data_IF_892406694129
#
_entry.id   IF_892406694129
#
_cell.length_a   1.000
_cell.length_b   1.000
_cell.length_c   1.000
_cell.angle_alpha   90.00
_cell.angle_beta   90.00
_cell.angle_gamma   90.00
#
_symmetry.space_group_name_H-M   'P 1'
#
loop_
_entity.id
_entity.type
_entity.pdbx_description
1 polymer ?
#
# COMPACT_ATOMS: atom_id res chain seq x y z
N UNK A 1 -10.36 25.09 22.13
CA UNK A 1 -10.33 23.57 22.15
C UNK A 1 -9.99 23.49 21.03
N UNK A 2 -8.94 22.89 20.49
CA UNK A 2 -8.74 22.50 19.50
C UNK A 2 -9.22 21.35 19.18
N UNK A 3 -10.25 21.23 17.93
CA UNK A 3 -11.14 20.31 17.28
C UNK A 3 -9.69 19.33 16.72
N UNK A 4 -9.79 17.95 17.44
CA UNK A 4 -8.87 16.95 17.61
C UNK A 4 -9.47 16.57 15.93
N UNK A 5 -8.53 16.15 14.93
CA UNK A 5 -9.40 16.15 13.23
C UNK A 5 -9.39 14.56 13.56
N UNK A 6 -11.19 14.50 14.26
CA UNK A 6 -11.67 13.04 14.23
C UNK A 6 -10.75 11.88 12.79
N UNK A 7 -10.39 10.70 13.18
CA UNK A 7 -10.17 9.22 11.92
C UNK A 7 -11.29 9.47 10.93
N UNK A 8 -10.80 9.92 9.35
CA UNK A 8 -11.34 9.39 8.41
C UNK A 8 -12.60 8.58 8.74
N UNK A 9 -12.53 7.20 9.42
CA UNK A 9 -13.27 6.30 9.89
C UNK A 9 -14.38 6.86 10.75
N UNK A 10 -14.66 8.05 11.01
CA UNK A 10 -15.62 8.39 12.14
C UNK A 10 -15.90 9.21 11.42
N UNK A 11 -15.66 10.63 10.97
CA UNK A 11 -15.31 11.95 10.07
C UNK A 11 -16.38 11.54 8.84
N UNK A 12 -16.53 10.51 8.18
CA UNK A 12 -17.30 10.01 7.46
C UNK A 12 -18.89 10.31 6.96
N UNK A 13 -19.44 9.70 8.21
CA UNK A 13 -20.77 10.22 8.68
C UNK A 13 -20.96 11.29 8.54
N UNK A 14 -20.07 12.26 8.24
CA UNK A 14 -20.35 14.06 8.58
C UNK A 14 -20.05 14.50 6.95
N UNK A 15 -19.74 14.01 6.00
CA UNK A 15 -19.20 13.71 4.85
C UNK A 15 -20.18 13.38 3.81
N UNK A 16 -20.81 13.92 3.03
CA UNK A 16 -21.69 13.41 2.19
C UNK A 16 -21.04 14.03 0.26
N UNK A 17 -20.76 13.44 -0.30
CA UNK A 17 -20.52 13.51 -1.44
C UNK A 17 -21.43 13.90 -2.52
N UNK A 18 -21.25 14.35 -3.34
CA UNK A 18 -21.91 15.46 -4.33
C UNK A 18 -22.28 13.84 -5.13
N UNK A 19 -24.19 13.86 -5.42
CA UNK A 19 -24.71 12.93 -6.45
C UNK A 19 -24.07 12.83 -7.80
N UNK A 20 -23.27 11.71 -8.38
CA UNK A 20 -22.78 11.70 -9.48
C UNK A 20 -21.36 12.05 -9.70
N UNK A 21 -21.19 12.31 -8.73
CA UNK A 21 -19.40 12.77 -8.52
C UNK A 21 -18.35 11.57 -8.86
N UNK A 22 -17.18 11.47 -9.48
CA UNK A 22 -16.43 10.66 -9.26
C UNK A 22 -16.11 9.80 -8.44
N UNK A 23 -16.44 10.06 -7.02
CA UNK A 23 -15.92 9.28 -5.60
C UNK A 23 -17.34 8.53 -5.58
N UNK A 24 -18.66 9.28 -5.66
CA UNK A 24 -19.80 8.55 -5.11
C UNK A 24 -20.18 7.76 -5.85
N UNK A 25 -19.72 7.47 -7.77
CA UNK A 25 -19.78 6.16 -8.40
C UNK A 25 -18.87 5.41 -8.23
N UNK A 26 -17.83 5.95 -7.68
CA UNK A 26 -16.55 4.46 -6.86
C UNK A 26 -17.32 4.02 -5.90
N UNK A 27 -17.67 4.56 -4.55
CA UNK A 27 -18.25 4.33 -3.47
C UNK A 27 -19.48 3.21 -3.77
N UNK A 28 -20.19 4.12 -4.88
CA UNK A 28 -21.57 2.77 -5.36
C UNK A 28 -21.34 1.33 -5.36
N UNK A 29 -20.58 1.77 -6.45
CA UNK A 29 -19.62 0.81 -7.43
C UNK A 29 -19.03 -0.40 -5.96
N UNK A 30 -18.57 0.03 -5.04
CA UNK A 30 -17.85 -0.96 -3.61
C UNK A 30 -19.32 -1.45 -3.31
N UNK A 31 -20.08 -0.61 -2.82
CA UNK A 31 -21.03 -1.08 -2.22
C UNK A 31 -22.25 -2.06 -2.85
N UNK A 32 -22.49 -1.73 -4.49
CA UNK A 32 -23.26 -2.84 -5.06
C UNK A 32 -22.64 -4.11 -5.60
N UNK A 33 -21.15 -4.11 -5.65
CA UNK A 33 -20.58 -5.17 -6.41
C UNK A 33 -19.46 -5.54 -5.60
N UNK A 34 -18.37 -4.77 -5.43
CA UNK A 34 -17.69 -5.23 -5.13
C UNK A 34 -17.38 -6.04 -3.26
N UNK A 35 -18.22 -5.44 -2.27
CA UNK A 35 -18.29 -6.01 -1.15
C UNK A 35 -19.20 -7.34 -0.63
N UNK A 36 -20.30 -7.73 -2.09
CA UNK A 36 -21.44 -8.43 -2.16
C UNK A 36 -20.38 -9.52 -2.72
N UNK A 37 -19.49 -9.38 -3.96
CA UNK A 37 -18.47 -10.55 -4.54
C UNK A 37 -17.58 -10.51 -3.39
N UNK A 38 -16.63 -9.97 -2.52
CA UNK A 38 -15.94 -10.21 -1.59
C UNK A 38 -16.53 -11.63 -0.59
N UNK A 39 -17.73 -11.24 0.09
CA UNK A 39 -18.36 -11.93 0.96
C UNK A 39 -18.51 -13.17 -0.03
N UNK A 40 -19.27 -13.03 -0.88
CA UNK A 40 -19.00 -14.68 -1.85
C UNK A 40 -18.22 -15.13 -2.08
N UNK A 41 -16.79 -14.96 -2.19
CA UNK A 41 -16.04 -15.16 -2.40
C UNK A 41 -15.48 -15.93 -0.49
N UNK A 42 -15.37 -15.08 0.90
CA UNK A 42 -15.20 -15.39 1.75
C UNK A 42 -15.91 -16.67 2.17
N UNK A 43 -17.36 -16.89 1.72
CA UNK A 43 -17.93 -18.02 1.75
C UNK A 43 -17.58 -19.63 0.75
N UNK A 44 -17.32 -19.36 -0.40
CA UNK A 44 -16.61 -20.57 -1.48
C UNK A 44 -15.51 -20.12 -0.79
N UNK A 45 -14.18 -20.08 -0.27
CA UNK A 45 -13.81 -20.32 0.09
C UNK A 45 -13.37 -20.92 1.54
N UNK A 46 -14.31 -20.89 2.31
CA UNK A 46 -14.58 -21.54 3.55
C UNK A 46 -14.28 -20.78 4.79
N UNK A 47 -13.49 -19.20 4.22
CA UNK A 47 -12.77 -18.40 5.34
C UNK A 47 -13.83 -17.99 6.40
N UNK A 48 -15.15 -17.68 5.34
CA UNK A 48 -16.28 -16.75 6.61
C UNK A 48 -16.67 -18.44 7.75
N UNK A 49 -16.74 -19.62 7.11
CA UNK A 49 -17.04 -20.96 8.04
C UNK A 49 -15.80 -21.13 8.85
N UNK A 50 -14.62 -20.40 8.76
CA UNK A 50 -13.51 -21.12 9.47
C UNK A 50 -13.55 -20.66 11.20
N UNK A 51 -14.11 -19.67 11.50
CA UNK A 51 -14.60 -19.47 12.80
C UNK A 51 -15.71 -20.74 13.50
N UNK A 52 -16.33 -21.44 12.90
CA UNK A 52 -16.81 -22.04 13.62
C UNK A 52 -15.81 -23.29 14.42
N UNK A 53 -14.90 -23.59 14.07
CA UNK A 53 -13.89 -24.02 15.93
C UNK A 53 -14.17 -25.64 15.70
N UNK A 54 -14.79 -26.34 14.44
CA UNK A 54 -14.58 -27.50 14.56
C UNK A 54 -14.01 -28.00 13.43
N UNK A 55 -13.47 -29.09 12.95
CA UNK A 55 -12.94 -29.84 12.16
C UNK A 55 -14.28 -30.12 11.03
N UNK A 56 -14.41 -29.63 9.66
CA UNK A 56 -15.82 -29.75 9.22
C UNK A 56 -15.88 -30.40 8.14
N UNK A 57 -16.38 -31.62 7.62
CA UNK A 57 -16.55 -31.43 6.11
C UNK A 57 -17.57 -30.65 5.23
N UNK A 58 -17.51 -29.23 5.88
CA UNK A 58 -18.88 -28.42 4.76
C UNK A 58 -18.08 -27.50 4.15
N UNK A 59 -16.32 -28.15 3.67
CA UNK A 59 -15.93 -27.83 2.68
C UNK A 59 -16.65 -28.17 1.43
N UNK A 60 -17.80 -29.07 1.54
CA UNK A 60 -18.79 -29.38 0.21
C UNK A 60 -20.18 -28.32 0.13
N UNK A 61 -21.29 -27.58 1.01
CA UNK A 61 -21.96 -27.41 0.84
C UNK A 61 -22.59 -26.23 2.39
N UNK A 62 -23.68 -25.29 1.55
CA UNK A 62 -23.65 -23.62 1.99
C UNK A 62 -24.01 -22.89 3.26
N UNK A 63 -23.52 -22.01 3.82
CA UNK A 63 -23.98 -21.51 5.27
C UNK A 63 -25.20 -20.37 5.24
N UNK A 64 -25.62 -20.27 6.55
CA UNK A 64 -26.57 -19.60 7.22
C UNK A 64 -26.65 -18.22 7.94
N UNK A 65 -25.89 -18.20 8.85
CA UNK A 65 -25.46 -17.39 9.85
C UNK A 65 -24.03 -16.05 10.07
N UNK A 66 -24.61 -15.05 10.37
CA UNK A 66 -23.55 -14.03 10.38
C UNK A 66 -22.54 -13.89 11.30
N UNK A 67 -20.90 -13.98 11.10
CA UNK A 67 -20.07 -14.07 11.02
C UNK A 67 -19.73 -13.29 13.10
N UNK A 68 -20.52 -12.79 13.85
CA UNK A 68 -19.55 -12.07 14.74
C UNK A 68 -19.50 -12.99 16.05
N UNK A 69 -20.88 -13.80 16.22
CA UNK A 69 -21.01 -15.19 17.27
C UNK A 69 -20.35 -15.88 17.01
N UNK A 70 -19.74 -16.31 15.99
CA UNK A 70 -18.81 -17.44 15.93
C UNK A 70 -16.92 -16.86 15.99
N UNK A 71 -16.71 -15.46 15.76
CA UNK A 71 -15.47 -15.05 16.29
C UNK A 71 -15.49 -14.88 17.90
N UNK A 72 -16.57 -14.92 18.14
CA UNK A 72 -16.58 -14.66 19.99
C UNK A 72 -17.01 -16.26 20.38
N UNK A 73 -17.33 -16.99 20.07
CA UNK A 73 -17.20 -18.02 20.17
C UNK A 73 -15.88 -19.10 20.28
N UNK A 74 -15.33 -18.31 19.13
CA UNK A 74 -13.58 -18.93 18.62
C UNK A 74 -12.99 -18.95 19.59
N UNK A 75 -13.27 -18.06 20.44
CA UNK A 75 -12.20 -17.30 21.37
C UNK A 75 -11.84 -18.33 22.73
N UNK A 76 -10.18 -18.61 22.96
CA UNK A 76 -9.49 -19.27 23.97
C UNK A 76 -10.29 -18.67 25.16
N UNK A 77 -10.23 -19.30 26.33
CA UNK A 77 -10.53 -18.58 27.94
C UNK A 77 -9.51 -17.57 27.74
N UNK A 78 -8.33 -17.07 27.69
CA UNK A 78 -7.99 -16.47 27.79
C UNK A 78 -7.49 -15.43 26.96
N UNK A 79 -8.74 -15.11 25.83
CA UNK A 79 -8.69 -14.13 24.86
C UNK A 79 -7.83 -14.33 23.43
N UNK A 80 -7.42 -15.52 23.76
CA UNK A 80 -6.65 -15.61 22.40
C UNK A 80 -7.36 -15.91 21.23
N UNK A 81 -7.36 -15.49 20.05
CA UNK A 81 -8.15 -15.55 18.89
C UNK A 81 -7.42 -15.34 17.68
N UNK A 82 -6.68 -17.26 16.92
CA UNK A 82 -6.20 -16.85 15.57
C UNK A 82 -6.57 -18.28 15.42
N UNK A 83 -7.29 -18.23 14.07
CA UNK A 83 -7.51 -19.77 13.78
C UNK A 83 -6.25 -20.69 13.50
N UNK A 84 -4.51 -20.47 13.05
CA UNK A 84 -3.73 -21.04 12.59
C UNK A 84 -2.99 -21.97 13.90
N UNK A 85 -2.69 -21.16 14.76
CA UNK A 85 -2.46 -21.76 16.19
C UNK A 85 -4.00 -22.64 17.26
N UNK A 86 -5.11 -22.39 16.88
CA UNK A 86 -6.36 -22.89 17.03
C UNK A 86 -6.60 -24.51 16.64
N UNK A 87 -6.30 -24.31 15.06
CA UNK A 87 -6.45 -25.35 13.96
C UNK A 87 -5.87 -26.31 13.81
N UNK A 88 -4.99 -25.51 13.48
CA UNK A 88 -3.30 -25.85 12.61
C UNK A 88 -2.46 -26.43 13.12
N UNK A 89 -2.21 -25.45 13.79
CA UNK A 89 -0.61 -25.75 14.80
C UNK A 89 -1.47 -25.99 16.65
N UNK A 90 -0.74 -26.47 17.14
CA UNK A 90 -0.80 -26.38 18.79
C UNK A 90 -1.10 -24.94 19.30
N UNK A 91 -2.05 -24.71 20.22
CA UNK A 91 -2.39 -23.63 21.24
C UNK A 91 -0.75 -22.91 21.54
N UNK A 92 -0.02 -24.28 22.16
CA UNK A 92 1.31 -24.01 23.09
C UNK A 92 2.19 -23.61 22.01
N UNK A 93 2.33 -22.78 20.88
CA UNK A 93 2.85 -22.77 19.70
C UNK A 93 2.67 -21.19 19.48
N UNK A 94 1.61 -20.67 19.86
CA UNK A 94 1.13 -19.55 19.60
C UNK A 94 2.49 -18.21 20.00
N UNK A 95 2.64 -17.64 19.24
CA UNK A 95 3.40 -16.24 19.69
C UNK A 95 5.04 -16.86 19.63
N UNK A 96 4.89 -17.68 19.26
CA UNK A 96 6.77 -18.14 18.74
C UNK A 96 6.98 -17.57 17.44
N UNK A 97 6.37 -17.11 16.49
CA UNK A 97 6.59 -16.60 15.27
C UNK A 97 6.27 -15.39 14.87
N UNK A 98 5.95 -14.74 15.67
CA UNK A 98 6.06 -13.10 15.12
C UNK A 98 6.16 -12.73 14.55
N UNK A 99 7.17 -12.82 14.08
CA UNK A 99 7.89 -12.41 12.67
C UNK A 99 7.30 -12.52 11.39
N UNK A 100 6.66 -14.17 11.52
CA UNK A 100 6.35 -14.23 10.27
C UNK A 100 4.97 -14.68 9.80
N UNK A 101 4.36 -15.15 11.30
CA UNK A 101 3.11 -15.59 11.67
C UNK A 101 1.59 -14.60 11.68
N UNK A 102 2.28 -13.56 11.44
CA UNK A 102 0.93 -12.25 11.44
C UNK A 102 0.27 -12.41 12.26
N UNK A 103 0.29 -13.37 13.46
CA UNK A 103 -0.69 -12.92 14.54
C UNK A 103 -1.44 -11.66 15.02
N UNK A 104 -0.58 -10.94 15.20
CA UNK A 104 -0.44 -9.83 16.01
C UNK A 104 -1.14 -8.56 14.80
N UNK A 105 -0.67 -9.21 13.56
CA UNK A 105 -1.35 -8.41 12.34
C UNK A 105 -3.08 -8.32 12.14
N UNK A 106 -3.18 -9.98 12.43
CA UNK A 106 -4.61 -10.85 12.06
C UNK A 106 -5.23 -10.01 13.38
N UNK A 107 -4.61 -9.73 14.43
CA UNK A 107 -5.54 -8.86 15.56
C UNK A 107 -5.81 -7.64 15.49
N UNK A 108 -4.65 -6.50 14.46
CA UNK A 108 -4.82 -5.45 14.43
C UNK A 108 -6.04 -5.27 13.33
N UNK A 109 -5.96 -5.53 12.49
CA UNK A 109 -7.13 -5.32 11.26
C UNK A 109 -8.09 -6.22 11.94
N UNK A 110 -8.47 -7.14 12.60
CA UNK A 110 -9.59 -7.75 13.15
C UNK A 110 -10.61 -6.67 14.28
N UNK A 111 -9.38 -5.59 15.13
CA UNK A 111 -9.28 -4.75 16.01
C UNK A 111 -9.96 -3.54 15.36
N UNK A 112 -9.26 -3.22 14.14
CA UNK A 112 -10.02 -2.19 13.11
C UNK A 112 -11.63 -2.40 12.87
N UNK A 113 -11.84 -3.52 12.03
CA UNK A 113 -13.36 -4.11 12.16
C UNK A 113 -13.87 -3.71 13.58
N UNK A 114 -13.27 -3.99 14.57
CA UNK A 114 -14.07 -4.23 15.68
C UNK A 114 -14.25 -2.48 16.14
N UNK A 115 -13.76 -1.46 15.75
CA UNK A 115 -14.15 -0.35 16.27
C UNK A 115 -15.28 0.64 15.35
N UNK A 116 -14.59 0.11 13.92
CA UNK A 116 -15.95 0.47 12.66
C UNK A 116 -16.85 -0.10 13.40
N UNK A 117 -17.54 -1.55 13.42
CA UNK A 117 -18.72 -2.18 13.96
C UNK A 117 -19.17 -1.19 14.64
N UNK A 118 -18.56 -1.24 15.97
CA UNK A 118 -19.21 -0.77 17.06
C UNK A 118 -19.26 0.97 17.31
N UNK A 119 -18.96 1.72 16.23
CA UNK A 119 -18.63 2.99 15.92
C UNK A 119 -20.33 3.07 15.10
N UNK A 120 -20.60 2.03 14.37
CA UNK A 120 -21.54 2.17 13.42
C UNK A 120 -22.95 1.62 14.24
N UNK A 121 -22.75 0.34 14.64
CA UNK A 121 -24.05 -0.23 15.01
C UNK A 121 -24.02 -0.47 16.89
N UNK A 122 -23.44 0.49 17.49
CA UNK A 122 -23.16 1.01 19.00
C UNK A 122 -23.40 -0.21 19.73
N UNK A 123 -22.84 -1.08 19.62
CA UNK A 123 -22.70 -2.57 20.26
C UNK A 123 -21.15 -2.99 20.09
N UNK A 124 -21.03 -3.50 21.70
CA UNK A 124 -19.54 -4.32 22.00
C UNK A 124 -19.66 -6.02 21.51
N UNK A 125 -20.12 -6.52 20.61
CA UNK A 125 -20.43 -7.62 20.53
C UNK A 125 -19.26 -8.10 19.83
N UNK A 126 -18.00 -7.24 18.86
CA UNK A 126 -16.91 -7.20 18.41
C UNK A 126 -16.06 -6.89 19.30
N UNK A 127 -16.30 -6.25 19.50
CA UNK A 127 -14.94 -4.67 20.56
C UNK A 127 -15.05 -5.24 21.32
N UNK A 128 -15.63 -6.06 22.14
CA UNK A 128 -15.90 -6.71 23.62
C UNK A 128 -14.32 -8.14 24.10
N UNK A 129 -15.07 -8.77 22.71
CA UNK A 129 -13.70 -9.43 23.01
C UNK A 129 -12.37 -9.03 22.33
N UNK A 130 -12.13 -8.34 21.18
CA UNK A 130 -11.13 -8.16 20.91
C UNK A 130 -10.16 -6.91 21.70
N UNK A 131 -10.93 -6.54 22.50
CA UNK A 131 -10.43 -5.70 24.60
C UNK A 131 -10.06 -6.83 25.28
N UNK A 132 -10.63 -8.54 24.93
CA UNK A 132 -9.75 -9.49 26.09
C UNK A 132 -8.69 -9.95 25.21
N UNK A 133 -8.93 -9.83 23.79
CA UNK A 133 -7.72 -10.06 23.18
C UNK A 133 -6.08 -8.78 23.54
N UNK A 134 -6.51 -7.88 23.30
CA UNK A 134 -5.42 -6.89 23.37
C UNK A 134 -5.15 -7.36 25.21
N UNK A 135 -5.74 -7.25 26.37
CA UNK A 135 -5.55 -7.73 27.71
C UNK A 135 -4.85 -8.63 27.51
N UNK A 136 -4.93 -9.92 27.01
CA UNK A 136 -3.78 -11.02 26.47
C UNK A 136 -2.47 -10.22 26.35
N UNK A 137 -2.53 -9.47 25.25
CA UNK A 137 -1.49 -9.20 24.64
C UNK A 137 -0.54 -7.76 26.00
N UNK A 138 -1.72 -7.22 26.35
CA UNK A 138 -0.94 -6.24 27.49
C UNK A 138 0.14 -6.98 28.18
N UNK A 139 -0.79 -8.51 28.66
CA UNK A 139 0.31 -9.25 29.62
C UNK A 139 1.48 -10.34 29.19
N UNK A 140 1.26 -10.62 27.81
CA UNK A 140 2.25 -11.01 26.81
C UNK A 140 3.58 -10.49 26.43
N UNK A 141 3.57 -8.81 25.74
CA UNK A 141 4.47 -7.92 25.44
C UNK A 141 4.40 -6.78 26.12
N UNK A 142 5.86 -6.71 26.02
CA UNK A 142 6.20 -5.28 26.97
C UNK A 142 7.83 -5.41 27.56
N UNK A 143 8.10 -4.35 28.03
CA UNK A 143 9.78 -4.31 28.78
C UNK A 143 9.86 -5.24 30.08
N UNK A 144 8.82 -5.50 30.20
CA UNK A 144 9.14 -6.51 32.16
C UNK A 144 9.63 -7.61 32.04
N UNK A 145 10.79 -8.14 32.65
CA UNK A 145 11.33 -9.69 32.59
C UNK A 145 10.35 -10.51 32.37
N UNK A 146 9.39 -10.81 32.91
CA UNK A 146 8.37 -11.84 32.55
C UNK A 146 7.63 -11.55 31.03
N UNK A 147 7.86 -10.44 30.51
CA UNK A 147 7.05 -10.35 28.89
C UNK A 147 8.16 -10.72 28.02
N UNK A 148 7.44 -11.07 26.82
CA UNK A 148 8.48 -10.90 25.52
C UNK A 148 8.49 -10.01 25.16
N UNK A 149 9.88 -9.52 24.85
CA UNK A 149 10.65 -8.33 24.31
C UNK A 149 10.01 -8.23 22.84
N UNK A 150 9.17 -8.90 22.21
CA UNK A 150 8.68 -8.76 20.87
C UNK A 150 7.74 -7.34 20.11
N UNK A 151 8.05 -7.47 18.51
CA UNK A 151 6.77 -6.41 18.08
C UNK A 151 6.77 -7.46 16.88
N UNK A 152 5.18 -6.90 16.09
CA UNK A 152 4.81 -7.90 15.09
C UNK A 152 5.93 -7.54 13.80
N UNK A 153 5.53 -8.67 13.11
CA UNK A 153 6.48 -8.77 11.99
C UNK A 153 6.22 -7.97 10.72
N UNK A 154 4.61 -8.33 10.53
CA UNK A 154 4.26 -6.97 9.99
C UNK A 154 3.03 -6.08 10.85
N UNK A 155 3.81 -4.39 10.50
CA UNK A 155 3.01 -3.34 11.49
C UNK A 155 1.51 -3.72 11.12
N UNK A 156 0.51 -3.20 12.14
CA UNK A 156 -1.06 -2.86 12.00
C UNK A 156 -1.96 -2.78 13.34
N UNK A 157 -0.92 -3.67 14.46
CA UNK A 157 -1.20 -3.57 15.62
C UNK A 157 -1.35 -2.09 16.09
N UNK A 158 -0.22 -1.34 16.04
CA UNK A 158 0.24 -0.18 16.07
C UNK A 158 -1.13 0.70 16.45
N UNK A 159 -1.14 0.33 14.85
CA UNK A 159 -2.30 1.80 14.15
C UNK A 159 -3.73 1.72 15.45
N UNK A 160 -4.31 -0.03 15.30
CA UNK A 160 -5.64 -0.35 15.91
C UNK A 160 -5.44 0.00 17.34
N UNK A 161 -4.35 -0.27 18.08
CA UNK A 161 -4.18 0.33 19.51
C UNK A 161 -3.95 1.67 19.72
N UNK A 162 -3.65 2.56 19.40
CA UNK A 162 -3.79 3.68 19.39
C UNK A 162 -4.80 4.51 19.26
N UNK A 163 -6.02 4.28 17.93
CA UNK A 163 -7.23 3.98 18.00
C UNK A 163 -7.85 3.83 19.07
N UNK A 164 -8.09 2.56 19.28
CA UNK A 164 -8.92 2.04 21.04
C UNK A 164 -8.02 2.39 21.95
N UNK A 165 -6.91 3.33 22.11
CA UNK A 165 -7.00 4.00 23.10
C UNK A 165 -7.41 5.28 23.16
N UNK A 166 -7.30 5.54 21.79
CA UNK A 166 -8.78 7.52 21.54
C UNK A 166 -10.27 6.75 21.89
N UNK A 167 -10.63 5.98 22.10
CA UNK A 167 -12.02 5.69 22.41
C UNK A 167 -12.05 4.85 23.66
N UNK A 168 -11.31 4.67 24.06
CA UNK A 168 -11.26 3.75 25.41
C UNK A 168 -10.77 5.07 26.70
N UNK A 169 -9.77 5.65 26.01
CA UNK A 169 -8.97 6.28 27.12
C UNK A 169 -8.22 5.49 27.89
N UNK A 170 -8.17 4.36 27.77
CA UNK A 170 -7.37 3.09 28.51
C UNK A 170 -5.54 3.15 28.14
N UNK A 171 -4.84 4.03 29.28
CA UNK A 171 -3.26 4.32 28.86
C UNK A 171 -2.79 3.03 28.20
N UNK A 172 -3.17 1.63 28.93
CA UNK A 172 -2.34 0.54 28.83
C UNK A 172 -2.47 0.37 27.29
N UNK A 173 -3.61 0.49 26.63
CA UNK A 173 -3.47 0.41 25.35
C UNK A 173 -2.22 1.57 23.90
N UNK A 174 -2.42 2.74 24.53
CA UNK A 174 -1.32 3.73 24.21
C UNK A 174 0.17 2.76 24.49
N UNK A 175 0.84 2.37 25.97
CA UNK A 175 2.08 1.84 26.43
C UNK A 175 1.93 0.82 25.31
N UNK A 176 0.94 -0.24 25.31
CA UNK A 176 1.62 -1.01 24.15
C UNK A 176 2.13 -0.45 22.66
N UNK A 177 1.10 0.25 22.16
CA UNK A 177 1.39 0.64 20.76
C UNK A 177 2.63 1.03 20.63
N UNK A 178 2.95 1.97 21.81
CA UNK A 178 4.43 2.76 22.30
C UNK A 178 5.63 2.17 21.83
N UNK A 179 5.25 1.15 23.21
CA UNK A 179 6.29 -0.16 23.34
C UNK A 179 6.71 -0.88 21.91
N UNK A 180 5.89 -1.36 21.21
CA UNK A 180 6.15 -1.83 19.88
C UNK A 180 6.74 -0.84 18.96
N UNK A 181 6.33 0.22 18.97
CA UNK A 181 6.64 0.96 18.24
C UNK A 181 8.38 1.74 18.40
N UNK A 182 8.73 1.51 19.78
CA UNK A 182 10.12 1.68 20.21
C UNK A 182 10.87 0.46 20.17
N UNK A 183 10.69 -0.46 19.91
CA UNK A 183 11.21 -1.40 20.81
C UNK A 183 11.71 -2.16 19.13
N UNK A 184 11.17 -1.97 18.17
CA UNK A 184 11.26 -2.45 16.55
C UNK A 184 12.73 -1.79 16.39
N UNK A 185 13.35 -3.06 15.94
CA UNK A 185 14.58 -2.68 15.16
C UNK A 185 16.05 -2.73 16.55
N UNK A 186 15.65 -2.83 17.60
CA UNK A 186 16.65 -2.55 18.79
C UNK A 186 17.22 -3.50 19.17
N UNK A 187 18.32 -3.46 18.84
CA UNK A 187 19.85 -4.43 18.41
C UNK A 187 20.06 -5.11 20.20
N UNK A 188 19.53 -4.82 20.81
CA UNK A 188 19.29 -5.23 22.09
C UNK A 188 18.73 -5.19 23.39
N UNK A 189 18.03 -5.84 22.67
CA UNK A 189 16.04 -6.49 23.14
C UNK A 189 16.33 -7.95 23.74
N UNK A 190 16.09 -8.70 23.84
CA UNK A 190 16.01 -9.81 24.25
C UNK A 190 17.29 -10.40 24.15
N UNK A 191 17.85 -10.51 25.73
CA UNK A 191 19.29 -11.39 25.84
C UNK A 191 20.53 -10.12 25.09
N UNK A 192 19.72 -9.25 25.57
CA UNK A 192 20.95 -8.25 24.59
C UNK A 192 21.18 -8.24 22.71
N UNK A 193 19.97 -8.88 21.97
CA UNK A 193 20.24 -9.43 20.36
C UNK A 193 18.93 -8.86 20.01
N UNK A 194 18.98 -8.77 18.81
CA UNK A 194 17.86 -7.96 18.21
C UNK A 194 16.69 -9.14 18.04
N UNK A 195 15.15 -8.61 18.50
CA UNK A 195 14.33 -9.82 18.84
C UNK A 195 13.99 -11.07 17.68
N UNK A 196 14.06 -10.42 16.48
CA UNK A 196 13.84 -11.54 15.49
C UNK A 196 15.02 -12.68 15.08
N UNK A 197 16.51 -12.05 15.69
CA UNK A 197 17.55 -12.84 15.68
C UNK A 197 17.44 -14.22 16.52
N UNK A 198 17.08 -13.54 17.77
CA UNK A 198 16.84 -14.48 18.98
C UNK A 198 15.61 -15.62 19.21
N UNK A 199 14.68 -14.69 17.95
CA UNK A 199 13.44 -15.73 17.72
C UNK A 199 13.87 -16.82 16.58
N UNK A 200 14.20 -16.32 15.76
CA UNK A 200 14.66 -17.54 15.20
C UNK A 200 15.84 -18.49 15.68
N UNK A 201 17.07 -18.07 16.58
CA UNK A 201 17.51 -18.59 17.40
C UNK A 201 16.91 -19.79 17.92
N UNK A 202 15.94 -19.65 18.58
CA UNK A 202 15.05 -20.40 19.59
C UNK A 202 14.43 -21.22 18.76
N UNK A 203 14.05 -21.05 17.87
CA UNK A 203 13.26 -21.63 16.28
C UNK A 203 14.37 -23.07 16.23
N UNK A 204 15.39 -22.58 16.09
CA UNK A 204 16.23 -23.58 15.61
C UNK A 204 16.67 -23.10 14.00
N UNK A 205 16.03 -21.96 13.70
CA UNK A 205 16.39 -21.62 11.86
C UNK A 205 17.22 -21.51 11.55
N UNK A 206 18.00 -22.06 10.51
CA UNK A 206 18.88 -22.14 10.19
C UNK A 206 19.54 -20.45 9.66
N UNK A 207 20.92 -19.87 10.45
CA UNK A 207 21.32 -18.62 9.93
C UNK A 207 21.83 -18.80 8.79
N UNK A 208 21.92 -19.75 7.62
CA UNK A 208 22.56 -19.41 6.57
C UNK A 208 21.61 -19.49 5.34
N UNK A 209 20.17 -20.01 6.15
CA UNK A 209 19.00 -19.81 5.18
C UNK A 209 18.99 -18.78 4.66
N UNK A 210 18.23 -18.60 3.15
CA UNK A 210 17.69 -17.44 2.45
C UNK A 210 16.15 -17.67 2.46
N UNK A 211 15.47 -16.54 2.70
CA UNK A 211 14.16 -16.88 2.47
C UNK A 211 13.94 -16.49 1.01
N UNK A 212 13.15 -17.65 0.57
CA UNK A 212 12.90 -17.61 -1.45
C UNK A 212 13.20 -16.29 -1.75
N UNK A 213 12.40 -15.21 -1.13
CA UNK A 213 11.89 -14.01 -2.17
C UNK A 213 13.12 -13.04 -1.61
N UNK A 214 13.89 -12.93 -0.86
CA UNK A 214 15.16 -12.08 -0.24
C UNK A 214 16.16 -12.57 -0.58
N UNK A 215 16.82 -11.35 -1.52
CA UNK A 215 18.59 -12.05 -1.60
C UNK A 215 19.17 -11.97 0.05
N UNK A 216 19.15 -11.39 1.19
CA UNK A 216 19.60 -11.83 2.24
C UNK A 216 19.45 -12.90 3.12
N UNK A 217 19.89 -13.45 4.08
CA UNK A 217 20.38 -14.08 4.61
C UNK A 217 19.19 -13.78 6.35
N UNK A 218 18.19 -14.76 6.40
CA UNK A 218 17.41 -15.18 7.71
C UNK A 218 17.90 -14.48 8.96
N UNK A 219 17.05 -13.22 9.49
CA UNK A 219 16.31 -12.53 9.55
C UNK A 219 16.15 -11.77 8.53
N UNK A 220 16.80 -11.52 7.84
CA UNK A 220 16.74 -9.96 6.73
C UNK A 220 15.53 -9.58 7.50
N UNK A 221 16.33 -9.02 8.64
CA UNK A 221 15.29 -7.59 9.11
C UNK A 221 15.21 -6.62 8.55
N UNK A 222 15.85 -5.70 7.41
CA UNK A 222 15.20 -4.74 6.42
C UNK A 222 13.87 -4.90 5.86
N UNK A 223 13.51 -6.51 5.57
CA UNK A 223 12.01 -6.46 4.96
C UNK A 223 11.10 -6.06 6.22
N UNK A 224 11.29 -6.06 7.44
CA UNK A 224 10.35 -5.99 8.07
C UNK A 224 10.36 -4.73 8.84
N UNK A 225 10.98 -3.41 8.12
CA UNK A 225 11.25 -2.41 8.31
C UNK A 225 11.94 -2.63 9.92
N UNK A 226 12.85 -3.47 10.54
CA UNK A 226 13.36 -3.25 11.70
C UNK A 226 15.17 -3.75 12.06
N UNK A 227 15.35 -3.08 10.62
CA UNK A 227 17.16 -3.21 10.84
C UNK A 227 17.60 -2.10 11.96
N UNK A 228 16.82 -1.18 12.53
CA UNK A 228 17.82 -0.21 13.50
C UNK A 228 16.45 0.60 13.81
N UNK A 229 16.57 0.93 15.23
CA UNK A 229 15.33 1.77 15.62
C UNK A 229 14.91 2.91 14.50
N UNK A 230 13.54 3.24 14.46
CA UNK A 230 12.96 3.82 13.67
C UNK A 230 13.35 4.84 13.26
N UNK A 231 14.02 5.83 14.53
CA UNK A 231 14.97 7.12 14.51
C UNK A 231 15.84 7.13 13.73
N UNK A 232 16.64 5.95 13.62
CA UNK A 232 17.75 6.00 13.20
C UNK A 232 17.99 5.71 11.65
N UNK A 233 16.72 5.32 11.69
CA UNK A 233 16.03 4.83 9.50
C UNK A 233 16.62 5.90 8.66
N UNK A 234 17.82 5.39 7.81
CA UNK A 234 17.53 7.07 7.03
C UNK A 234 16.98 6.40 5.64
N UNK A 235 16.42 5.54 5.34
CA UNK A 235 15.67 5.11 4.05
C UNK A 235 14.48 4.41 4.33
N UNK A 236 13.37 4.29 3.31
CA UNK A 236 12.44 3.25 3.76
C UNK A 236 12.82 2.11 2.47
N UNK A 237 13.05 0.81 3.24
CA UNK A 237 13.11 -0.44 2.97
C UNK A 237 12.39 -1.59 3.19
N UNK A 238 12.34 -2.90 2.40
CA UNK A 238 12.03 -3.58 2.72
C UNK A 238 10.70 -3.68 2.04
N UNK A 239 9.20 -4.21 2.67
CA UNK A 239 8.39 -4.70 1.94
C UNK A 239 7.03 -3.51 1.94
N UNK A 240 6.85 -3.29 0.66
CA UNK A 240 6.46 -1.67 0.77
C UNK A 240 5.10 -1.29 1.74
N UNK A 241 4.45 -2.44 2.12
CA UNK A 241 3.16 -1.88 3.17
C UNK A 241 3.75 -1.52 4.50
N UNK A 242 4.64 -2.17 5.00
CA UNK A 242 4.72 -2.49 6.00
C UNK A 242 5.50 -1.27 6.57
N UNK A 243 6.56 -0.57 6.36
CA UNK A 243 6.71 0.57 6.80
C UNK A 243 5.53 2.07 6.67
N UNK A 244 4.68 1.95 5.76
CA UNK A 244 3.41 2.90 5.42
C UNK A 244 2.20 2.51 6.85
N UNK A 245 1.91 1.36 7.37
CA UNK A 245 1.75 0.90 8.18
C UNK A 245 2.07 1.56 9.12
N UNK A 246 3.48 1.25 9.46
CA UNK A 246 4.41 1.61 10.94
C UNK A 246 4.25 3.31 11.00
N UNK A 247 4.50 3.80 9.73
CA UNK A 247 4.30 5.16 9.54
C UNK A 247 3.69 6.23 10.11
N UNK A 248 2.25 5.29 9.57
CA UNK A 248 0.66 5.58 10.01
C UNK A 248 0.78 5.60 11.50
N UNK A 249 1.02 4.59 12.21
CA UNK A 249 1.03 4.65 13.82
C UNK A 249 1.74 5.38 14.51
N UNK A 250 3.04 5.66 14.09
CA UNK A 250 4.12 6.42 14.47
C UNK A 250 3.37 8.20 14.35
N UNK A 251 2.60 8.58 12.82
CA UNK A 251 1.85 9.53 13.20
C UNK A 251 0.78 10.37 14.06
N UNK A 252 0.11 8.91 14.70
CA UNK A 252 -0.69 8.91 15.39
C UNK A 252 0.27 9.37 16.66
N UNK A 253 0.76 8.39 17.00
CA UNK A 253 1.39 8.67 18.28
C UNK A 253 2.18 10.09 18.38
N UNK A 254 2.93 10.85 17.59
CA UNK A 254 3.47 12.10 17.40
C UNK A 254 2.17 13.04 17.56
N UNK A 255 1.17 13.08 17.14
CA UNK A 255 -0.05 13.57 17.55
C UNK A 255 -0.82 13.02 18.95
N UNK A 256 -0.74 12.43 19.51
CA UNK A 256 -1.31 11.88 20.66
C UNK A 256 -0.13 12.08 21.83
N UNK A 257 1.02 12.31 21.77
CA UNK A 257 2.09 12.43 22.66
C UNK A 257 3.60 13.36 22.01
N UNK A 258 2.34 14.42 21.40
CA UNK A 258 3.43 15.12 21.08
C UNK A 258 4.69 16.26 21.30
N UNK A 259 4.93 16.16 22.53
CA UNK A 259 6.05 16.57 23.60
C UNK A 259 7.07 15.63 23.89
N UNK A 260 6.59 14.43 24.02
CA UNK A 260 7.63 13.38 24.13
C UNK A 260 8.27 12.35 22.51
N UNK A 261 7.85 13.31 21.24
CA UNK A 261 7.74 12.46 20.37
C UNK A 261 8.77 13.28 19.02
N UNK A 262 9.36 14.29 19.30
CA UNK A 262 9.69 15.30 18.03
C UNK A 262 11.00 14.40 17.20
N UNK A 263 11.73 13.49 17.60
CA UNK A 263 12.81 12.66 17.28
C UNK A 263 12.11 11.78 16.01
N UNK A 264 10.61 10.84 16.47
CA UNK A 264 9.71 10.67 15.56
C UNK A 264 9.88 11.32 14.36
N UNK A 265 8.89 12.53 14.76
CA UNK A 265 8.53 13.10 13.62
C UNK A 265 9.46 13.90 12.76
N UNK A 266 10.50 13.83 13.39
CA UNK A 266 11.64 14.43 12.21
C UNK A 266 11.96 12.88 11.63
N UNK A 267 11.81 11.96 11.60
CA UNK A 267 12.11 10.10 11.21
C UNK A 267 11.16 9.66 10.21
N UNK A 268 9.49 10.52 10.44
CA UNK A 268 8.60 10.37 9.88
C UNK A 268 8.78 11.24 8.26
N UNK A 269 8.98 12.75 8.48
CA UNK A 269 9.34 13.55 7.39
C UNK A 269 10.57 13.26 6.44
N UNK A 270 12.05 12.68 7.10
CA UNK A 270 13.25 12.58 6.34
C UNK A 270 12.23 10.64 5.64
N UNK A 271 12.11 9.78 6.48
CA UNK A 271 11.71 8.61 5.48
C UNK A 271 10.43 8.65 4.07
N UNK A 272 9.60 9.66 4.50
CA UNK A 272 8.67 10.34 3.52
C UNK A 272 9.41 11.09 2.54
N UNK A 273 10.66 11.85 2.70
CA UNK A 273 10.94 12.49 1.72
C UNK A 273 12.08 11.79 1.02
N UNK A 274 12.60 10.55 1.45
CA UNK A 274 13.58 9.58 0.74
C UNK A 274 12.52 9.00 0.02
N UNK A 275 11.19 8.61 0.25
CA UNK A 275 10.45 7.44 -0.80
C UNK A 275 9.57 8.44 -1.79
N UNK A 276 9.42 9.64 -1.85
CA UNK A 276 9.00 10.60 -2.46
C UNK A 276 9.38 10.64 -3.61
N UNK A 277 11.13 11.47 -2.68
CA UNK A 277 12.39 11.83 -3.82
C UNK A 277 12.88 10.73 -4.67
N UNK A 278 12.88 9.40 -3.86
CA UNK A 278 13.87 8.64 -4.87
C UNK A 278 12.85 7.21 -4.98
N UNK A 279 11.66 7.04 -4.90
CA UNK A 279 11.41 5.16 -4.45
C UNK A 279 9.97 5.33 -4.99
N UNK A 280 9.47 6.46 -5.27
CA UNK A 280 7.64 6.41 -5.67
C UNK A 280 7.40 6.98 -7.74
N UNK A 281 6.94 5.75 -7.90
CA UNK A 281 6.44 6.20 -9.20
C UNK A 281 5.74 7.45 -9.64
N UNK A 282 5.88 8.29 -10.53
CA UNK A 282 5.02 9.40 -11.11
C UNK A 282 3.43 8.89 -10.77
N UNK A 283 3.06 7.61 -10.75
CA UNK A 283 1.54 6.70 -10.30
C UNK A 283 1.39 7.27 -8.96
N UNK A 284 2.63 7.61 -8.02
CA UNK A 284 1.95 7.61 -6.99
C UNK A 284 2.62 6.26 -5.87
N UNK A 285 2.76 4.94 -6.93
CA UNK A 285 2.60 3.44 -6.39
C UNK A 285 4.06 3.65 -6.05
N UNK A 286 4.71 2.67 -5.16
CA UNK A 286 5.50 2.34 -4.63
C UNK A 286 5.66 0.60 -4.42
N UNK A 287 7.19 0.38 -4.09
CA UNK A 287 7.60 -0.94 -4.23
C UNK A 287 7.37 -1.48 -5.37
N UNK A 288 9.73 -1.52 -6.00
CA UNK A 288 9.59 -1.77 -7.35
C UNK A 288 10.11 -3.24 -7.60
N UNK A 289 10.34 -3.95 -6.43
CA UNK A 289 11.20 -5.11 -6.41
C UNK A 289 9.82 -6.26 -6.49
N UNK A 290 9.17 -6.87 -7.41
CA UNK A 290 8.57 -8.11 -7.07
C UNK A 290 8.59 -9.42 -6.29
N UNK A 291 9.89 -9.37 -6.01
CA UNK A 291 10.15 -10.57 -5.46
C UNK A 291 9.92 -10.36 -3.80
N UNK A 292 9.86 -9.34 -3.24
CA UNK A 292 9.55 -9.19 -1.92
C UNK A 292 8.68 -7.96 -1.67
N UNK A 293 7.87 -7.65 -2.86
CA UNK A 293 7.08 -6.85 -2.71
C UNK A 293 6.82 -5.14 -2.25
N UNK A 294 8.16 -4.87 -2.32
CA UNK A 294 8.96 -3.87 -1.85
C UNK A 294 10.02 -2.63 -2.27
N UNK A 295 10.68 -2.36 -1.73
CA UNK A 295 11.60 -0.81 -2.03
C UNK A 295 12.76 -1.25 -2.82
N UNK A 296 12.99 -1.21 -3.90
CA UNK A 296 14.20 -0.94 -4.14
C UNK A 296 15.32 0.19 -3.76
N UNK A 297 17.08 -0.09 -4.55
CA UNK A 297 17.45 1.00 -4.49
C UNK A 297 17.32 2.74 -4.84
N UNK A 298 17.41 3.58 -4.61
CA UNK A 298 17.05 4.86 -4.95
C UNK A 298 17.06 4.97 -6.52
N UNK A 299 15.80 5.14 -6.84
CA UNK A 299 15.63 5.69 -8.72
C UNK A 299 15.31 3.96 -9.03
N UNK A 300 15.52 2.97 -8.78
CA UNK A 300 15.45 2.31 -9.51
C UNK A 300 13.52 1.93 -9.82
N UNK A 301 13.26 2.12 -11.05
CA UNK A 301 11.73 2.42 -11.07
C UNK A 301 11.64 2.14 -12.38
N UNK A 302 11.76 1.25 -12.75
CA UNK A 302 11.19 0.21 -14.15
C UNK A 302 9.78 0.21 -14.46
N UNK A 303 9.53 0.42 -15.54
CA UNK A 303 8.09 0.73 -15.97
C UNK A 303 6.99 -0.57 -16.21
N UNK A 304 7.74 -2.02 -15.77
CA UNK A 304 7.06 -3.14 -15.80
C UNK A 304 7.79 -4.32 -15.71
N UNK A 305 7.25 -5.33 -15.36
CA UNK A 305 7.93 -6.71 -14.77
C UNK A 305 9.26 -7.38 -15.47
N UNK A 306 8.66 -6.71 -16.90
CA UNK A 306 10.03 -7.92 -18.12
C UNK A 306 11.01 -6.17 -17.83
N UNK A 307 11.06 -5.04 -17.43
CA UNK A 307 11.86 -4.19 -17.26
C UNK A 307 12.88 -4.60 -15.44
N UNK A 308 12.64 -5.62 -15.03
CA UNK A 308 12.67 -6.19 -13.81
C UNK A 308 11.85 -5.55 -12.49
N UNK A 309 11.12 -5.02 -12.32
CA UNK A 309 9.71 -4.46 -11.52
C UNK A 309 8.44 -3.90 -12.04
N UNK A 310 8.59 -2.58 -11.03
CA UNK A 310 6.93 -2.31 -11.35
C UNK A 310 5.80 -2.90 -10.54
N UNK A 311 6.26 -3.83 -9.05
CA UNK A 311 5.13 -4.30 -8.12
C UNK A 311 3.91 -3.45 -7.73
N UNK A 312 4.28 -2.22 -7.51
CA UNK A 312 3.54 -0.74 -7.50
C UNK A 312 2.06 -1.42 -6.70
N UNK A 313 2.42 -1.63 -5.45
CA UNK A 313 0.86 -2.53 -4.59
C UNK A 313 -0.30 -1.92 -4.37
N UNK A 314 -1.19 -2.31 -4.95
CA UNK A 314 -2.46 -1.54 -3.94
C UNK A 314 -2.72 -0.82 -2.66
N UNK A 315 -2.04 -1.83 -1.86
CA UNK A 315 -2.33 -1.70 -0.39
C UNK A 315 -1.16 -0.94 0.29
N UNK A 316 -0.24 -1.15 -0.28
CA UNK A 316 1.17 -0.20 -0.62
C UNK A 316 0.85 1.23 -0.24
N UNK A 317 -0.24 2.13 -1.99
CA UNK A 317 -0.67 3.29 -2.03
C UNK A 317 -1.63 3.47 -1.01
N UNK A 318 -2.75 2.33 -0.50
CA UNK A 318 -3.54 2.78 0.83
C UNK A 318 -2.73 2.96 1.92
N UNK A 319 -1.64 2.35 2.10
CA UNK A 319 -0.69 2.57 3.14
C UNK A 319 -0.33 4.16 3.05
N UNK A 320 0.06 4.26 1.45
CA UNK A 320 0.59 6.23 2.03
C UNK A 320 -0.86 6.61 1.90
N UNK A 321 -2.21 6.78 1.77
CA UNK A 321 -3.13 7.47 1.61
C UNK A 321 -2.85 7.92 3.35
N UNK A 322 -2.99 6.20 4.01
CA UNK A 322 -3.27 6.41 5.54
C UNK A 322 -2.30 7.42 6.41
N UNK A 323 -0.88 7.21 5.94
CA UNK A 323 -0.02 7.87 6.63
C UNK A 323 -0.20 9.08 6.21
N UNK A 324 -0.10 9.81 5.44
CA UNK A 324 -0.72 10.94 4.58
C UNK A 324 -1.62 11.72 5.01
N UNK A 325 -2.78 11.60 5.62
CA UNK A 325 -3.79 11.68 6.10
C UNK A 325 -3.40 12.04 7.66
N UNK A 326 -2.54 11.29 8.20
CA UNK A 326 -2.33 11.41 10.02
C UNK A 326 -0.94 12.70 9.75
N UNK A 327 -0.64 12.33 8.84
CA UNK A 327 0.82 13.71 8.64
C UNK A 327 0.21 14.67 8.22
N UNK A 328 -0.72 14.98 7.82
CA UNK A 328 -1.13 16.72 6.76
C UNK A 328 -2.66 17.20 8.07
N UNK A 329 -2.97 16.36 9.28
CA UNK A 329 -3.73 17.14 10.00
C UNK A 329 -4.17 18.51 10.00
N UNK A 330 -5.20 18.71 9.54
CA UNK A 330 -5.36 20.43 9.19
C UNK A 330 -5.55 21.15 10.00
N UNK A 331 -4.84 21.97 10.90
CA UNK A 331 -5.00 23.12 11.55
C UNK A 331 -5.68 24.26 10.55
N UNK A 332 -4.87 24.14 9.24
CA UNK A 332 -5.62 25.68 8.16
C UNK A 332 -6.66 25.25 8.30
N UNK A 333 -7.80 24.75 7.75
CA UNK A 333 -8.90 24.56 7.62
C UNK A 333 -9.67 25.10 8.64
N UNK A 334 -9.76 24.56 9.66
CA UNK A 334 -10.19 25.35 11.17
C UNK A 334 -10.21 26.59 11.58
N UNK A 335 -8.82 26.71 10.95
CA UNK A 335 -8.52 28.33 11.32
C UNK A 335 -9.20 29.40 9.86
N UNK A 336 -9.95 28.33 8.68
CA UNK A 336 -9.71 29.23 7.77
C UNK A 336 -11.65 28.47 6.65
N UNK A 337 -12.65 28.88 7.48
CA UNK A 337 -13.46 27.81 7.25
C UNK A 337 -14.17 28.58 5.96
N UNK A 338 -13.46 29.34 5.47
CA UNK A 338 -14.06 29.81 3.98
C UNK A 338 -12.90 30.39 3.21
N UNK A 339 -12.38 30.13 1.95
CA UNK A 339 -11.78 29.86 1.13
C UNK A 339 -12.15 29.63 -0.05
N UNK A 340 -11.26 30.20 -1.20
CA UNK A 340 -11.48 29.91 -2.46
C UNK A 340 -9.97 29.40 -3.05
N UNK A 341 -10.24 28.26 -3.99
CA UNK A 341 -8.96 27.47 -4.63
C UNK A 341 -9.44 27.43 -6.17
N UNK A 342 -8.35 28.14 -7.06
CA UNK A 342 -8.71 28.09 -8.47
C UNK A 342 -7.36 27.12 -8.94
N UNK A 343 -7.52 25.69 -9.15
CA UNK A 343 -6.32 25.03 -9.38
C UNK A 343 -6.93 24.99 -11.16
N UNK A 344 -5.50 25.09 -11.40
CA UNK A 344 -5.35 24.85 -12.95
C UNK A 344 -4.98 23.39 -13.16
N UNK A 345 -5.71 23.12 -14.28
CA UNK A 345 -6.03 21.33 -14.59
C UNK A 345 -5.48 21.18 -15.98
N UNK A 346 -3.97 21.69 -16.17
CA UNK A 346 -3.36 22.06 -17.30
C UNK A 346 -2.81 20.49 -17.62
N UNK A 347 -2.51 19.88 -19.18
CA UNK A 347 -1.60 19.52 -19.90
C UNK A 347 -0.41 19.65 -19.60
N UNK A 348 0.39 18.76 -18.99
CA UNK A 348 1.88 19.15 -18.33
C UNK A 348 2.87 17.49 -18.79
N UNK A 349 3.78 18.00 -19.40
CA UNK A 349 4.72 16.43 -19.49
C UNK A 349 5.50 16.50 -18.28
N UNK A 350 5.41 15.32 -17.96
CA UNK A 350 6.55 15.29 -16.92
C UNK A 350 7.77 14.40 -16.92
N UNK A 351 9.15 14.80 -16.45
CA UNK A 351 10.42 13.56 -16.76
C UNK A 351 10.34 13.10 -15.42
N UNK A 352 10.84 12.04 -15.69
CA UNK A 352 11.77 11.69 -13.98
C UNK A 352 13.02 12.34 -13.86
N UNK A 353 13.69 12.20 -12.80
CA UNK A 353 14.83 12.38 -12.02
C UNK A 353 15.85 11.68 -12.98
N UNK A 354 17.00 12.26 -13.52
CA UNK A 354 17.76 11.58 -14.51
C UNK A 354 18.84 10.32 -14.02
N UNK A 355 18.81 10.15 -12.98
CA UNK A 355 19.30 8.84 -12.09
C UNK A 355 18.12 7.63 -12.48
N UNK A 356 17.15 7.89 -12.61
CA UNK A 356 16.02 7.00 -13.18
C UNK A 356 16.75 6.28 -14.08
N UNK A 357 17.58 6.67 -15.08
CA UNK A 357 18.17 6.46 -16.17
C UNK A 357 16.81 5.98 -17.23
N UNK A 358 16.12 6.19 -17.13
CA UNK A 358 15.26 6.39 -18.38
C UNK A 358 14.69 7.43 -19.18
N UNK A 359 15.09 7.84 -20.37
CA UNK A 359 14.96 9.14 -21.01
C UNK A 359 13.35 8.66 -21.56
N UNK A 360 12.51 9.01 -20.62
CA UNK A 360 11.14 8.91 -20.91
C UNK A 360 10.60 10.30 -20.47
N UNK A 361 9.21 10.66 -20.78
CA UNK A 361 8.42 11.33 -20.35
C UNK A 361 6.81 10.92 -20.32
N UNK A 362 6.19 11.37 -19.19
CA UNK A 362 4.89 10.99 -19.00
C UNK A 362 3.89 12.15 -19.12
N UNK A 363 2.59 12.01 -19.65
CA UNK A 363 1.38 13.01 -19.67
C UNK A 363 0.81 12.74 -18.41
N UNK A 364 0.46 14.37 -18.06
CA UNK A 364 -0.64 14.52 -17.23
C UNK A 364 -1.37 15.35 -16.96
N UNK A 365 -2.62 15.32 -17.11
CA UNK A 365 -3.91 16.55 -16.88
C UNK A 365 -4.30 16.74 -15.57
N UNK A 366 -3.69 18.06 -14.79
CA UNK A 366 -4.21 18.06 -13.18
C UNK A 366 -3.62 17.27 -12.47
N UNK A 367 -4.84 16.14 -11.34
CA UNK A 367 -3.53 15.51 -10.76
C UNK A 367 -3.65 13.93 -11.26
N UNK A 368 -4.32 13.99 -12.76
CA UNK A 368 -4.56 12.49 -12.94
C UNK A 368 -3.44 12.11 -14.63
N UNK A 369 -2.66 11.49 -14.04
CA UNK A 369 -1.82 10.71 -15.42
C UNK A 369 -1.84 10.06 -16.02
N UNK A 370 -1.77 9.72 -17.28
CA UNK A 370 -2.45 9.21 -18.59
C UNK A 370 -1.09 7.83 -18.97
N UNK A 371 -1.83 7.20 -19.81
CA UNK A 371 -0.87 5.95 -20.37
C UNK A 371 -1.89 5.73 -22.06
N UNK A 372 -1.50 5.17 -22.55
CA UNK A 372 -1.15 4.60 -23.68
C UNK A 372 -2.08 2.51 -23.50
N UNK A 373 -2.57 2.59 -24.65
CA UNK A 373 -3.24 0.98 -24.18
C UNK A 373 -3.60 1.07 -25.91
N UNK A 374 -3.49 -0.37 -26.10
CA UNK A 374 -3.28 -1.00 -27.11
C UNK A 374 -5.14 -1.19 -27.87
N UNK A 375 -6.20 -1.08 -26.82
CA UNK A 375 -7.57 -0.72 -27.08
C UNK A 375 -7.89 0.42 -28.20
N UNK A 376 -7.04 1.31 -27.66
CA UNK A 376 -7.30 2.52 -28.53
C UNK A 376 -5.92 3.31 -29.59
N UNK A 377 -4.86 2.24 -29.46
CA UNK A 377 -3.60 2.18 -30.42
C UNK A 377 -3.52 0.88 -30.99
N UNK A 378 -4.48 -0.32 -31.60
CA UNK A 378 -4.37 -1.28 -32.25
C UNK A 378 -3.00 -1.78 -32.95
N UNK A 379 -2.42 -1.08 -33.37
CA UNK A 379 -1.29 -1.02 -34.03
C UNK A 379 0.04 -1.47 -33.49
N UNK A 380 -0.20 -1.28 -32.22
CA UNK A 380 1.26 -1.53 -30.97
C UNK A 380 1.57 -3.00 -30.92
N UNK A 381 2.23 -3.59 -30.89
CA UNK A 381 2.97 -5.12 -30.56
C UNK A 381 3.82 -5.38 -29.63
N UNK A 382 4.45 -4.18 -28.90
CA UNK A 382 5.38 -4.18 -28.45
C UNK A 382 5.46 -3.47 -27.09
N UNK A 383 4.59 -3.57 -26.26
CA UNK A 383 3.92 -2.78 -25.21
C UNK A 383 4.47 -1.28 -25.09
N UNK A 384 4.53 -0.66 -26.29
CA UNK A 384 4.92 0.61 -26.50
C UNK A 384 6.57 1.12 -26.50
N UNK A 385 7.01 -0.05 -26.54
CA UNK A 385 8.44 -0.14 -25.94
C UNK A 385 9.34 1.14 -27.30
N UNK A 386 8.94 0.73 -28.41
CA UNK A 386 9.52 1.40 -29.53
C UNK A 386 8.52 3.12 -29.62
N UNK A 387 7.58 3.10 -29.01
CA UNK A 387 7.06 4.12 -29.43
C UNK A 387 7.81 5.04 -28.57
N UNK A 388 8.12 6.73 -29.17
CA UNK A 388 8.75 7.93 -28.85
C UNK A 388 7.47 8.93 -28.79
N UNK A 389 7.79 10.35 -28.12
CA UNK A 389 6.86 11.19 -28.00
C UNK A 389 7.23 12.42 -27.97
N UNK A 390 7.30 13.66 -28.07
CA UNK A 390 7.83 15.00 -28.38
C UNK A 390 7.11 15.78 -27.39
N UNK A 391 7.58 15.71 -26.58
CA UNK A 391 7.46 17.00 -25.49
C UNK A 391 6.45 17.93 -25.78
N UNK A 392 7.18 18.83 -27.16
CA UNK A 392 6.53 20.15 -27.36
C UNK A 392 4.93 19.76 -28.12
N UNK A 393 4.73 18.54 -28.37
CA UNK A 393 3.41 17.97 -29.35
C UNK A 393 2.25 18.84 -28.57
N UNK A 394 1.46 19.20 -29.82
CA UNK A 394 0.02 19.33 -30.14
C UNK A 394 -1.14 18.40 -28.75
N UNK A 395 -1.16 18.40 -27.86
CA UNK A 395 -2.33 17.72 -26.75
C UNK A 395 -3.33 18.73 -27.21
N UNK A 396 -4.86 17.65 -27.60
CA UNK A 396 -6.14 18.38 -27.24
C UNK A 396 -7.05 17.32 -26.68
N UNK A 397 -7.65 17.57 -26.29
CA UNK A 397 -8.70 17.19 -24.78
C UNK A 397 -9.84 16.77 -25.44
N UNK A 398 -10.92 15.23 -25.50
CA UNK A 398 -11.74 15.03 -25.60
C UNK A 398 -12.95 13.91 -24.51
N UNK A 399 -13.94 14.73 -24.60
CA UNK A 399 -14.87 14.40 -23.20
C UNK A 399 -15.14 12.61 -23.67
N UNK A 400 -15.58 11.70 -22.70
CA UNK A 400 -15.47 10.50 -23.33
C UNK A 400 -16.27 9.86 -22.07
N UNK A 401 -17.28 9.27 -22.73
CA UNK A 401 -18.40 8.05 -21.86
C UNK A 401 -17.92 6.89 -22.86
N UNK A 402 -17.72 6.32 -22.26
CA UNK A 402 -17.29 4.66 -22.51
C UNK A 402 -18.49 4.00 -22.45
N UNK A 403 -18.57 3.26 -23.86
CA UNK A 403 -19.68 2.31 -24.12
C UNK A 403 -19.74 1.13 -23.40
N UNK A 404 -18.24 0.50 -23.04
CA UNK A 404 -18.36 -0.92 -22.83
C UNK A 404 -18.03 -0.91 -21.10
N UNK A 405 -17.76 0.14 -20.16
CA UNK A 405 -17.71 0.36 -19.17
C UNK A 405 -18.46 1.10 -18.93
N UNK A 406 -19.06 2.02 -18.93
CA UNK A 406 -20.19 3.17 -18.93
C UNK A 406 -19.36 4.26 -18.08
N UNK A 407 -18.06 4.54 -17.96
CA UNK A 407 -17.05 5.64 -17.35
C UNK A 407 -17.12 6.65 -18.02
N UNK A 408 -17.11 7.76 -17.45
CA UNK A 408 -16.65 9.11 -18.13
C UNK A 408 -15.20 9.66 -17.47
N UNK A 409 -14.63 9.89 -18.74
CA UNK A 409 -13.25 10.27 -18.27
C UNK A 409 -12.88 11.63 -19.65
N UNK A 410 -11.71 12.45 -19.76
CA UNK A 410 -11.08 13.45 -20.02
C UNK A 410 -10.30 12.53 -20.88
N UNK A 411 -10.04 11.82 -22.28
CA UNK A 411 -9.10 11.18 -23.00
C UNK A 411 -8.18 12.63 -23.59
N UNK A 412 -6.65 12.11 -23.92
CA UNK A 412 -5.91 13.05 -24.58
C UNK A 412 -5.34 12.21 -25.90
N UNK A 413 -5.63 13.33 -27.30
CA UNK A 413 -5.60 13.11 -28.21
C UNK A 413 -4.00 13.71 -28.68
N UNK A 414 -2.62 13.28 -28.69
CA UNK A 414 -1.08 13.88 -28.83
C UNK A 414 -1.39 14.36 -30.81
N UNK A 415 -1.28 15.09 -31.45
CA UNK A 415 -1.72 15.11 -32.72
C UNK A 415 0.08 14.70 -33.48
N UNK A 416 0.02 14.40 -34.48
CA UNK A 416 1.58 14.20 -34.84
C UNK A 416 2.80 14.53 -34.16
N UNK A 417 3.14 14.18 -33.01
CA UNK A 417 4.05 14.45 -31.69
C UNK A 417 4.36 13.11 -31.56
N UNK A 418 4.35 11.96 -31.87
CA UNK A 418 4.21 10.43 -31.79
C UNK A 418 4.76 9.96 -32.89
N UNK A 419 5.62 8.75 -32.65
CA UNK A 419 6.71 7.75 -33.60
C UNK A 419 6.88 7.03 -33.10
N UNK A 420 7.12 6.01 -34.14
CA UNK A 420 7.48 4.51 -33.57
C UNK A 420 8.62 3.94 -34.04
N UNK A 421 9.87 4.03 -32.69
CA UNK A 421 11.32 3.94 -33.93
C UNK A 421 11.26 2.25 -34.33
N UNK A 422 11.75 2.17 -35.47
CA UNK A 422 11.85 1.11 -36.56
C UNK A 422 13.16 0.15 -35.61
N UNK A 423 12.69 -0.34 -34.81
CA UNK A 423 13.75 -1.24 -34.06
C UNK A 423 14.05 -2.04 -34.63
N UNK A 424 13.30 -3.07 -35.95
CA UNK A 424 13.77 -4.13 -36.55
C UNK A 424 14.80 -3.83 -37.77
N UNK A 425 15.16 -2.69 -37.90
CA UNK A 425 16.36 -2.14 -38.59
C UNK A 425 16.79 -1.69 -37.79
N UNK A 426 17.23 -1.85 -36.82
CA UNK A 426 18.60 -1.72 -35.96
C UNK A 426 19.03 -3.09 -35.42
N UNK A 427 20.39 -3.44 -36.20
CA UNK A 427 20.58 -4.87 -35.92
C UNK A 427 21.08 -5.34 -34.09
N UNK A 428 20.33 -5.74 -33.31
CA UNK A 428 20.42 -6.39 -32.51
C UNK A 428 22.10 -6.84 -32.31
N UNK A 429 22.99 -5.49 -31.15
CA UNK A 429 24.00 -5.59 -30.73
C UNK A 429 24.19 -5.33 -29.07
N UNK A 430 24.81 -5.44 -28.41
CA UNK A 430 24.94 -4.59 -26.97
C UNK A 430 25.03 -3.06 -27.23
N UNK A 431 25.69 -2.96 -28.48
CA UNK A 431 25.88 -0.88 -28.19
C UNK A 431 25.49 -1.24 -30.22
N UNK A 432 24.89 -0.31 -30.37
CA UNK A 432 24.43 0.55 -31.87
C UNK A 432 25.10 2.01 -31.83
N UNK A 433 25.85 2.36 -33.00
CA UNK A 433 26.66 3.78 -33.27
C UNK A 433 25.16 4.50 -33.06
N UNK A 434 25.63 5.80 -32.12
CA UNK A 434 24.93 6.83 -31.96
C UNK A 434 23.93 7.25 -33.23
N UNK A 435 24.62 7.72 -33.62
CA UNK A 435 24.49 8.08 -35.62
C UNK A 435 23.70 7.59 -35.94
N UNK A 436 23.70 5.70 -36.01
CA UNK A 436 22.32 5.15 -36.66
C UNK A 436 21.23 5.08 -35.74
N UNK A 437 21.19 5.22 -34.41
CA UNK A 437 19.83 5.32 -33.40
C UNK A 437 19.51 6.83 -34.13
N UNK A 438 20.17 8.12 -33.82
CA UNK A 438 19.77 9.05 -34.18
C UNK A 438 18.88 9.32 -35.83
N UNK A 439 19.17 8.76 -36.43
CA UNK A 439 19.05 8.53 -38.21
C UNK A 439 17.33 7.83 -38.17
N UNK A 440 17.75 6.59 -37.68
CA UNK A 440 16.77 5.49 -37.37
C UNK A 440 15.37 6.04 -36.58
N UNK A 441 15.40 7.03 -35.42
CA UNK A 441 14.62 8.01 -34.85
C UNK A 441 14.13 9.20 -35.29
N UNK A 442 14.97 9.94 -36.57
CA UNK A 442 14.86 10.94 -37.34
C UNK A 442 13.43 10.47 -38.29
N UNK A 443 14.17 9.35 -39.17
CA UNK A 443 13.33 8.82 -40.13
C UNK A 443 11.56 7.88 -40.09
N UNK A 444 11.73 7.75 -39.26
CA UNK A 444 10.74 7.49 -38.43
C UNK A 444 8.90 7.90 -38.82
N UNK A 445 8.08 7.02 -39.52
CA UNK A 445 6.48 7.41 -39.90
C UNK A 445 5.93 7.87 -38.53
N UNK A 446 5.60 8.99 -38.21
CA UNK A 446 4.79 10.03 -37.79
C UNK A 446 3.32 9.74 -37.14
N UNK A 447 3.17 9.22 -36.23
CA UNK A 447 1.47 8.70 -35.78
C UNK A 447 0.40 9.72 -35.79
N UNK A 448 -0.56 10.21 -36.88
CA UNK A 448 -1.34 10.97 -37.07
C UNK A 448 -1.68 11.89 -35.60
N UNK A 449 -2.32 10.69 -34.99
CA UNK A 449 -3.16 11.04 -33.68
C UNK A 449 -2.62 9.44 -32.69
N UNK A 450 -2.14 9.53 -31.17
CA UNK A 450 -1.80 8.79 -30.49
C UNK A 450 -2.93 9.02 -29.57
N UNK A 451 -3.72 7.71 -29.06
CA UNK A 451 -4.42 8.11 -28.09
C UNK A 451 -4.73 7.79 -26.70
N UNK A 452 -4.63 8.84 -25.73
CA UNK A 452 -4.37 8.56 -24.30
C UNK A 452 -5.38 8.35 -22.95
N UNK A 453 -5.04 7.38 -22.45
CA UNK A 453 -6.65 7.50 -21.24
C UNK A 453 -6.06 7.99 -19.70
N UNK A 454 -6.61 8.29 -19.14
CA UNK A 454 -6.96 7.98 -17.60
C UNK A 454 -5.64 6.75 -17.12
N UNK A 455 -4.68 6.64 -16.46
CA UNK A 455 -3.93 5.66 -16.01
C UNK A 455 -4.89 4.50 -14.83
N UNK A 456 -5.52 5.18 -14.44
CA UNK A 456 -6.41 4.74 -13.24
C UNK A 456 -7.56 3.58 -14.27
N UNK A 457 -8.08 3.86 -15.79
CA UNK A 457 -9.07 3.64 -16.49
C UNK A 457 -8.25 2.31 -17.35
N UNK A 458 -7.39 2.22 -17.04
CA UNK A 458 -6.51 1.06 -18.26
C UNK A 458 -7.27 -0.14 -17.39
N UNK A 459 -7.05 -1.15 -18.64
CA UNK A 459 -7.10 -2.38 -18.28
C UNK A 459 -8.78 -3.18 -18.53
N UNK A 460 -9.66 -1.85 -18.72
CA UNK A 460 -11.16 -2.07 -18.45
C UNK A 460 -12.13 -2.65 -19.74
N UNK A 461 -10.97 -2.69 -20.87
CA UNK A 461 -11.94 -2.88 -22.59
C UNK A 461 -11.51 -3.68 -23.40
N UNK A 462 -10.49 -4.69 -22.85
CA UNK A 462 -10.12 -6.01 -23.07
C UNK A 462 -8.70 -5.40 -24.20
N UNK A 463 -8.06 -6.10 -24.86
CA UNK A 463 -7.32 -5.98 -25.74
C UNK A 463 -5.98 -6.68 -25.59
N UNK A 464 -4.81 -6.62 -26.15
CA UNK A 464 -3.93 -7.82 -26.38
C UNK A 464 -3.26 -7.26 -24.69
N UNK A 465 -3.65 -6.28 -23.88
CA UNK A 465 -3.12 -6.42 -22.55
C UNK A 465 -1.77 -5.56 -22.60
N UNK A 466 -1.67 -4.56 -23.72
CA UNK A 466 -0.63 -3.60 -23.72
C UNK A 466 -0.82 -2.21 -23.57
N UNK A 467 0.09 -1.91 -22.53
CA UNK A 467 -0.13 -0.31 -22.09
C UNK A 467 1.28 0.35 -21.23
N UNK A 468 1.45 1.76 -21.54
CA UNK A 468 2.55 2.54 -21.01
C UNK A 468 2.54 3.86 -20.39
N UNK A 469 2.89 4.60 -19.44
CA UNK A 469 2.56 5.51 -18.73
C UNK A 469 3.83 6.30 -19.31
N UNK A 470 5.41 5.94 -19.03
CA UNK A 470 6.75 6.42 -19.44
C UNK A 470 6.74 6.52 -20.90
N UNK A 471 6.83 7.24 -21.76
CA UNK A 471 7.07 7.16 -23.17
C UNK A 471 8.19 7.50 -23.86
N UNK A 472 9.49 7.10 -24.65
CA UNK A 472 10.55 7.35 -24.83
C UNK A 472 10.53 8.75 -25.59
N UNK A 473 11.08 9.68 -24.84
CA UNK A 473 11.36 11.09 -25.28
C UNK A 473 12.05 11.01 -27.10
N UNK A 474 11.24 12.05 -27.36
CA UNK A 474 11.23 12.21 -28.81
C UNK A 474 11.73 13.72 -29.39
N UNK A 475 13.20 13.58 -29.55
CA UNK A 475 13.64 15.56 -30.20
C UNK A 475 13.61 15.01 -31.53
N UNK A 476 12.60 16.20 -31.84
CA UNK A 476 13.02 16.36 -33.49
C UNK A 476 13.21 17.15 -34.07
#
# INVERSE_FOLDING_TARGET
MIAMAGYPQETFLNVKLAPDSFLEKKRRTASAASLKQQLGFLKSTGRYEAFKLKWLPVYDEPPAIWPIDMLSNAQHDDGYLNLHYSIVEPTSNRFTNIRDFCELYNAGHLLEGALAHEHYYKNDKLLGPMIWYVDLMIKTFGPSEDQLHAYPGHPELEIALLRLYERTHDKRHFELAKYFITERGNPKGTDGRHYYDWEADKRGDDPNARPYFYPERTPSNWYYSASVPLIDMQTVEGHSVRPMYLLTAVADMVRIDKANTPDLQKAIVRLWEDMVSTKMYVTGGIGAMPQYEGFGIPYFLPQGTDEGGCYAETCAAIGIMMMVERVLQVQFLASNPNFTLKIKLDIRILTSHPFVNTDTITVARGPIIYCVEDFDNPWVNDHFKSLQLDPDAMVTERAVKDPSTGEEYVALDVHRGASVLPIESLKAAPSIPWKTLAKAAADTEVIEVLHMVPYYFRSNRGGKGMARTGIRRWIR
#
